data_IF_690997168694
#
_entry.id   IF_690997168694
#
_cell.length_a   1.000
_cell.length_b   1.000
_cell.length_c   1.000
_cell.angle_alpha   90.00
_cell.angle_beta   90.00
_cell.angle_gamma   90.00
#
_symmetry.space_group_name_H-M   'P 1'
#
loop_
_entity.id
_entity.type
_entity.pdbx_description
1 polymer ?
#
# COMPACT_ATOMS: atom_id res chain seq x y z
N UNK A 1 1.14 -4.67 13.52
CA UNK A 1 1.13 -4.85 12.21
C UNK A 1 0.85 -3.50 11.96
N UNK A 2 2.00 -2.67 11.22
CA UNK A 2 1.74 -1.48 10.42
C UNK A 2 0.44 -0.73 10.18
N UNK A 3 -0.31 0.31 10.39
CA UNK A 3 -1.87 0.50 9.64
C UNK A 3 -1.44 1.23 8.44
N UNK A 4 -1.04 1.54 7.46
CA UNK A 4 -0.62 2.06 5.98
C UNK A 4 -1.94 2.54 5.83
N UNK A 5 -2.23 3.52 5.09
CA UNK A 5 -2.70 3.63 3.97
C UNK A 5 -2.71 3.14 2.63
N UNK A 6 -3.88 2.72 1.78
CA UNK A 6 -4.00 1.73 1.09
C UNK A 6 -4.47 2.74 -0.23
N UNK A 7 -4.39 2.71 -1.46
CA UNK A 7 -4.88 3.18 -2.69
C UNK A 7 -5.33 2.00 -3.16
N UNK A 8 -6.49 1.94 -3.71
CA UNK A 8 -6.88 0.73 -4.69
C UNK A 8 -7.68 1.70 -5.83
N UNK A 9 -7.59 1.36 -6.86
CA UNK A 9 -7.63 1.89 -8.04
C UNK A 9 -8.21 1.18 -9.11
N UNK A 10 -9.00 1.12 -10.44
CA UNK A 10 -8.73 0.71 -11.38
C UNK A 10 -8.08 1.21 -12.34
N UNK A 11 -7.13 0.07 -13.17
CA UNK A 11 -5.98 0.46 -14.04
C UNK A 11 -6.46 -0.28 -15.50
N UNK A 12 -6.88 0.36 -16.01
CA UNK A 12 -7.79 -0.24 -18.03
C UNK A 12 -6.33 -0.35 -18.30
N UNK A 13 -5.04 0.01 -18.36
CA UNK A 13 -3.96 -0.38 -18.99
C UNK A 13 -3.69 -2.18 -18.58
N UNK A 14 -3.84 -2.39 -17.22
CA UNK A 14 -3.63 -3.46 -16.53
C UNK A 14 -4.90 -4.57 -16.60
N UNK A 15 -6.14 -4.22 -16.88
CA UNK A 15 -7.26 -5.01 -17.17
C UNK A 15 -7.49 -5.36 -15.67
N UNK A 16 -7.17 -4.95 -14.74
CA UNK A 16 -7.19 -4.72 -12.65
C UNK A 16 -7.57 -3.51 -12.08
N UNK A 17 -7.18 -3.98 -11.28
CA UNK A 17 -7.31 -3.11 -9.51
C UNK A 17 -6.10 -3.04 -9.51
N UNK A 18 -5.56 -1.78 -9.26
CA UNK A 18 -3.74 -1.89 -8.59
C UNK A 18 -4.09 -1.53 -6.97
N UNK A 19 -3.36 -2.42 -5.89
CA UNK A 19 -3.25 -1.46 -5.03
C UNK A 19 -1.94 -1.16 -4.07
N UNK A 20 -1.56 0.07 -3.81
CA UNK A 20 -0.81 0.78 -3.52
C UNK A 20 -0.42 1.25 -2.38
N UNK A 21 0.96 1.28 -1.53
CA UNK A 21 0.81 2.01 -0.02
C UNK A 21 1.71 2.89 -0.20
N UNK A 22 1.43 4.22 -0.51
CA UNK A 22 2.33 5.39 -0.50
C UNK A 22 3.49 5.30 0.75
N UNK A 23 2.99 4.83 2.00
CA UNK A 23 4.62 5.02 2.70
C UNK A 23 5.45 3.97 2.70
N UNK A 24 5.40 2.90 1.40
CA UNK A 24 6.53 2.17 1.20
C UNK A 24 6.68 2.18 0.09
N UNK A 25 7.92 2.53 -0.21
CA UNK A 25 8.08 2.54 -1.53
C UNK A 25 8.26 1.53 -2.62
N UNK A 26 7.47 1.48 -3.45
CA UNK A 26 7.66 0.52 -4.79
C UNK A 26 6.52 -0.58 -4.28
N UNK A 27 5.92 -0.64 -3.28
CA UNK A 27 5.29 -1.48 -2.68
C UNK A 27 3.66 -1.53 -3.33
N UNK A 28 3.31 -2.14 -4.52
CA UNK A 28 2.26 -2.49 -5.05
C UNK A 28 1.64 -3.83 -5.30
N UNK A 29 0.28 -4.03 -6.18
CA UNK A 29 -0.21 -5.17 -5.60
C UNK A 29 -1.03 -5.14 -6.82
N UNK A 30 -1.57 -6.30 -8.11
CA UNK A 30 -2.96 -6.37 -8.78
C UNK A 30 -3.56 -7.57 -8.22
N UNK A 31 -5.04 -6.74 -8.86
CA UNK A 31 -6.22 -8.04 -8.63
C UNK A 31 -6.95 -7.60 -9.91
N UNK A 32 -7.78 -8.34 -9.79
CA UNK A 32 -9.05 -8.17 -10.60
C UNK A 32 -10.32 -7.74 -10.13
N UNK A 33 -10.33 -7.96 -8.80
CA UNK A 33 -11.59 -7.02 -8.05
C UNK A 33 -10.54 -6.06 -6.76
N UNK A 34 -11.26 -5.34 -6.61
CA UNK A 34 -10.89 -4.45 -5.43
C UNK A 34 -10.54 -5.27 -4.18
N UNK A 35 -10.55 -6.22 -3.36
CA UNK A 35 -10.63 -7.35 -2.96
C UNK A 35 -9.80 -7.94 -3.27
N UNK A 36 -9.59 -8.46 -4.38
CA UNK A 36 -7.95 -9.60 -4.58
C UNK A 36 -7.10 -8.17 -4.21
N UNK A 37 -6.93 -7.30 -4.79
CA UNK A 37 -5.72 -5.88 -5.08
C UNK A 37 -5.25 -6.10 -3.57
N UNK A 38 -6.59 -5.78 -2.46
CA UNK A 38 -6.32 -5.62 -1.13
C UNK A 38 -5.62 -6.81 -0.32
N UNK A 39 -5.94 -8.19 -1.02
CA UNK A 39 -5.20 -9.36 -0.30
C UNK A 39 -4.24 -9.24 -0.70
N UNK A 40 -3.53 -9.09 -2.48
CA UNK A 40 -2.46 -9.43 -2.68
C UNK A 40 -1.49 -8.07 -2.21
N UNK A 41 -1.95 -7.19 -1.82
CA UNK A 41 -0.87 -6.04 -1.31
C UNK A 41 -0.77 -6.39 0.46
N UNK A 42 -1.37 -6.61 0.73
CA UNK A 42 -0.96 -7.60 2.12
C UNK A 42 -0.16 -8.05 2.54
N UNK A 43 0.25 -8.97 1.43
CA UNK A 43 1.41 -9.95 1.42
C UNK A 43 2.09 -9.22 0.77
N UNK A 44 2.10 -8.64 -0.11
CA UNK A 44 3.38 -7.68 -0.70
C UNK A 44 3.99 -6.45 0.78
N UNK A 45 3.17 -6.08 1.32
CA UNK A 45 3.61 -5.40 2.59
C UNK A 45 4.39 -6.27 3.54
N UNK A 46 4.08 -7.67 3.94
CA UNK A 46 4.62 -8.29 4.89
C UNK A 46 5.71 -8.73 4.24
N UNK A 47 5.90 -9.03 2.96
CA UNK A 47 7.07 -9.37 2.07
C UNK A 47 7.93 -7.92 2.17
N UNK A 48 7.72 -7.31 1.87
CA UNK A 48 8.59 -5.53 2.08
C UNK A 48 8.94 -5.60 3.41
N UNK A 49 7.84 -5.31 4.18
CA UNK A 49 8.70 -5.37 5.93
C UNK A 49 9.74 -6.25 6.55
N UNK A 50 9.68 -7.42 5.70
CA UNK A 50 10.43 -8.37 6.37
C UNK A 50 11.32 -8.35 5.41
N UNK A 51 11.77 -7.87 4.37
CA UNK A 51 13.02 -7.83 3.21
C UNK A 51 13.63 -6.35 4.03
N UNK A 52 12.99 -5.79 4.23
CA UNK A 52 13.54 -4.25 5.28
C UNK A 52 14.30 -5.03 6.39
N UNK A 53 13.53 -5.59 7.30
CA UNK A 53 14.19 -5.74 8.16
C UNK A 53 15.53 -6.88 8.48
N UNK A 54 15.21 -7.52 7.44
CA UNK A 54 16.56 -8.57 7.16
C UNK A 54 17.95 -7.69 6.21
N UNK A 55 17.59 -6.52 5.85
CA UNK A 55 18.82 -5.55 5.85
C UNK A 55 19.20 -4.45 6.28
N UNK A 56 18.50 -4.45 7.18
CA UNK A 56 18.72 -3.65 8.50
C UNK A 56 18.15 -2.25 7.76
N UNK A 57 17.18 -2.15 7.04
CA UNK A 57 16.47 -0.66 6.70
C UNK A 57 15.73 -0.50 7.61
N UNK A 58 15.00 0.98 8.23
CA UNK A 58 14.25 1.17 8.82
C UNK A 58 13.05 1.05 8.17
N UNK A 59 12.45 0.18 9.11
CA UNK A 59 10.51 0.63 8.25
C UNK A 59 9.56 1.79 8.93
N UNK A 60 9.10 2.51 7.52
CA UNK A 60 9.07 3.51 7.66
C UNK A 60 7.36 3.55 9.08
N UNK A 61 6.81 4.47 9.47
CA UNK A 61 5.88 4.52 10.47
C UNK A 61 4.91 5.29 9.38
N UNK A 62 3.29 5.11 9.26
CA UNK A 62 2.28 5.12 8.65
C UNK A 62 2.13 6.49 8.41
N UNK A 63 2.23 7.44 7.91
CA UNK A 63 2.51 9.06 7.87
C UNK A 63 1.20 9.72 6.57
N UNK A 64 1.09 8.81 5.72
CA UNK A 64 0.68 9.79 4.62
C UNK A 64 -0.87 9.54 4.97
N UNK A 65 -1.31 10.99 4.67
CA UNK A 65 -2.80 10.81 4.68
C UNK A 65 -3.67 11.50 3.15
N UNK A 66 -4.63 11.11 2.73
CA UNK A 66 -5.22 11.88 1.69
C UNK A 66 -5.56 13.65 1.99
N UNK A 67 -5.42 14.66 0.44
CA UNK A 67 -5.88 15.51 1.37
C UNK A 67 -7.27 16.30 1.70
N UNK A 68 -8.22 15.24 1.54
CA UNK A 68 -9.29 15.24 1.92
C UNK A 68 -9.30 15.03 3.16
N UNK A 69 -8.93 13.93 3.99
CA UNK A 69 -8.90 13.96 5.38
C UNK A 69 -7.74 14.73 5.75
N UNK A 70 -6.36 15.65 5.64
CA UNK A 70 -6.22 16.42 6.69
C UNK A 70 -7.20 17.32 6.31
N UNK A 71 -7.79 17.95 5.35
CA UNK A 71 -8.78 19.19 5.35
C UNK A 71 -9.59 18.89 6.05
N UNK A 72 -10.22 17.76 6.78
CA UNK A 72 -11.17 17.56 7.52
C UNK A 72 -10.34 17.14 9.00
N UNK A 73 -8.84 17.23 9.00
CA UNK A 73 -8.49 16.67 10.46
C UNK A 73 -7.79 18.26 10.85
N UNK A 74 -7.93 19.24 10.12
CA UNK A 74 -7.27 20.96 10.37
C UNK A 74 -8.23 21.58 10.99
#
# INVERSE_FOLDING_TARGET
MQDYHINIFYSAEDGGYIADIPDLQACSAFGKTPTEALAEVEIATAAWIEAARAEGKRVPNPKYRPVSYQALAA
#
